data_IF_658726025952
#
_entry.id   IF_658726025952
#
_cell.length_a   1.000
_cell.length_b   1.000
_cell.length_c   1.000
_cell.angle_alpha   90.00
_cell.angle_beta   90.00
_cell.angle_gamma   90.00
#
_symmetry.space_group_name_H-M   'P 1'
#
loop_
_entity.id
_entity.type
_entity.pdbx_description
1 polymer ?
#
# COMPACT_ATOMS: atom_id res chain seq x y z
N UNK A 1 5.22 -7.98 25.61
CA UNK A 1 6.03 -6.91 24.74
C UNK A 1 7.54 -7.54 24.59
N UNK A 2 8.38 -8.10 24.71
CA UNK A 2 9.65 -8.90 24.08
C UNK A 2 9.07 -9.14 22.94
N UNK A 3 8.21 -10.33 22.34
CA UNK A 3 8.24 -10.47 21.50
C UNK A 3 7.96 -9.97 20.13
N UNK A 4 6.97 -8.81 20.48
CA UNK A 4 6.54 -8.06 19.50
C UNK A 4 7.99 -7.33 18.87
N UNK A 5 8.85 -6.89 19.68
CA UNK A 5 10.14 -5.72 19.36
C UNK A 5 11.43 -6.68 18.39
N UNK A 6 11.24 -7.79 18.69
CA UNK A 6 12.18 -9.12 18.08
C UNK A 6 11.63 -9.20 16.81
N UNK A 7 9.97 -9.34 16.54
CA UNK A 7 9.91 -9.21 15.39
C UNK A 7 10.05 -8.36 14.19
N UNK A 8 10.25 -7.23 14.60
CA UNK A 8 10.42 -5.82 13.68
C UNK A 8 11.75 -5.63 13.69
N UNK A 9 12.93 -5.89 14.38
CA UNK A 9 14.05 -6.11 14.61
C UNK A 9 14.59 -7.29 13.24
N UNK A 10 14.00 -8.38 13.00
CA UNK A 10 14.29 -9.45 12.43
C UNK A 10 13.68 -9.01 10.79
N UNK A 11 12.22 -8.00 10.80
CA UNK A 11 11.96 -8.13 9.61
C UNK A 11 13.31 -6.59 9.05
N UNK A 12 13.08 -5.56 9.75
CA UNK A 12 14.66 -4.86 9.14
C UNK A 12 15.51 -5.24 8.90
N UNK A 13 16.23 -6.69 9.36
CA UNK A 13 17.00 -7.51 8.95
C UNK A 13 16.85 -7.82 7.34
N UNK A 14 15.53 -8.25 7.52
CA UNK A 14 15.57 -9.09 6.03
C UNK A 14 14.66 -7.98 4.95
N UNK A 15 14.88 -6.24 5.13
CA UNK A 15 14.57 -5.20 4.12
C UNK A 15 15.25 -6.00 3.05
N UNK A 16 16.35 -6.22 2.63
CA UNK A 16 16.95 -6.23 1.11
C UNK A 16 15.90 -7.00 0.55
N UNK A 17 15.46 -8.13 0.68
CA UNK A 17 14.77 -8.73 -0.05
C UNK A 17 13.20 -8.52 0.17
N UNK A 18 12.77 -7.67 1.22
CA UNK A 18 11.44 -7.64 0.97
C UNK A 18 10.54 -6.51 0.41
N UNK A 19 11.79 -5.23 0.46
CA UNK A 19 11.55 -4.04 -0.03
C UNK A 19 11.15 -4.25 -1.42
N UNK A 20 12.33 -4.77 -2.27
CA UNK A 20 12.31 -4.72 -3.62
C UNK A 20 10.28 -5.38 -3.95
N UNK A 21 9.93 -6.05 -3.42
CA UNK A 21 8.46 -7.18 -3.77
C UNK A 21 7.66 -5.99 -3.22
N UNK A 22 7.58 -5.55 -2.36
CA UNK A 22 6.75 -4.72 -1.65
C UNK A 22 6.76 -3.62 -2.41
N UNK A 23 7.78 -2.49 -2.83
CA UNK A 23 7.94 -1.54 -4.26
C UNK A 23 7.18 -1.80 -5.43
N UNK A 24 7.37 -3.11 -6.03
CA UNK A 24 6.54 -3.57 -7.03
C UNK A 24 4.99 -3.43 -7.02
N UNK A 25 4.52 -4.25 -5.79
CA UNK A 25 3.48 -4.28 -5.59
C UNK A 25 2.86 -3.19 -5.71
N UNK A 26 3.35 -2.05 -4.77
CA UNK A 26 2.93 -0.63 -4.35
C UNK A 26 3.18 0.59 -5.46
N UNK A 27 3.99 -0.18 -6.73
CA UNK A 27 4.05 0.56 -7.86
C UNK A 27 2.81 0.80 -8.25
N UNK A 28 2.77 -0.79 -8.91
CA UNK A 28 1.65 -1.29 -9.68
C UNK A 28 0.39 -1.05 -9.34
N UNK A 29 0.65 -1.41 -7.68
CA UNK A 29 -0.95 -0.72 -7.31
C UNK A 29 -1.55 0.97 -7.59
N UNK A 30 -0.59 1.84 -7.13
CA UNK A 30 -0.19 3.09 -7.61
C UNK A 30 -0.65 3.70 -8.77
N UNK A 31 -0.14 3.10 -9.73
CA UNK A 31 0.11 2.89 -11.26
C UNK A 31 -1.77 2.77 -11.73
N UNK A 32 -2.19 1.44 -11.30
CA UNK A 32 -3.30 1.24 -11.92
C UNK A 32 -4.21 2.42 -10.72
N UNK A 33 -4.30 2.31 -9.91
CA UNK A 33 -5.22 3.48 -9.10
C UNK A 33 -5.43 4.61 -9.57
N UNK A 34 -4.13 5.66 -9.78
CA UNK A 34 -3.89 6.62 -10.88
C UNK A 34 -4.29 6.54 -12.27
N UNK A 35 -4.38 6.23 -12.93
CA UNK A 35 -4.71 5.59 -14.65
C UNK A 35 -6.46 5.25 -14.36
N UNK A 36 -7.67 4.86 -13.67
CA UNK A 36 -8.48 4.81 -13.24
C UNK A 36 -9.12 5.63 -12.72
N UNK A 37 -8.61 6.70 -11.75
CA UNK A 37 -8.67 7.80 -11.28
C UNK A 37 -8.72 9.07 -12.40
N UNK A 38 -7.79 8.98 -13.26
CA UNK A 38 -8.09 9.51 -14.63
C UNK A 38 -9.09 9.43 -15.90
N UNK A 39 -10.65 7.97 -15.19
CA UNK A 39 -11.10 7.76 -16.40
C UNK A 39 -12.55 7.64 -15.25
N UNK A 40 -12.54 7.90 -14.11
CA UNK A 40 -13.99 7.70 -13.49
C UNK A 40 -14.81 9.28 -13.62
N UNK A 41 -16.07 8.95 -13.94
CA UNK A 41 -17.18 10.46 -13.75
C UNK A 41 -17.96 10.17 -12.22
N UNK A 42 -17.50 8.76 -11.80
CA UNK A 42 -18.52 8.41 -10.23
C UNK A 42 -17.99 9.20 -9.01
N UNK A 43 -18.32 10.16 -8.32
CA UNK A 43 -17.54 10.61 -7.34
C UNK A 43 -17.36 9.84 -6.29
N UNK A 44 -18.28 9.03 -5.60
CA UNK A 44 -18.00 8.12 -4.90
C UNK A 44 -16.92 7.44 -4.97
N UNK A 45 -16.65 6.59 -6.15
CA UNK A 45 -16.00 5.53 -6.57
C UNK A 45 -14.50 6.33 -6.82
N UNK A 46 -14.30 7.38 -7.24
CA UNK A 46 -13.39 8.52 -7.49
C UNK A 46 -12.40 8.88 -6.24
N UNK A 47 -12.81 8.79 -5.14
CA UNK A 47 -12.60 9.38 -3.76
C UNK A 47 -11.86 7.95 -3.40
N UNK A 48 -12.44 7.06 -3.43
CA UNK A 48 -12.20 5.43 -2.83
C UNK A 48 -11.03 4.90 -3.32
N UNK A 49 -10.71 5.09 -5.17
CA UNK A 49 -9.33 4.95 -5.94
C UNK A 49 -8.49 6.16 -5.67
N UNK A 50 -8.72 7.17 -5.46
CA UNK A 50 -7.84 8.24 -4.99
C UNK A 50 -7.35 8.00 -3.68
N UNK A 51 -7.60 7.55 -2.80
CA UNK A 51 -6.95 7.03 -1.40
C UNK A 51 -5.99 5.89 -1.61
N UNK A 52 -6.60 5.05 -2.36
CA UNK A 52 -5.91 4.03 -2.64
C UNK A 52 -4.32 4.54 -3.48
N UNK A 53 -4.71 5.34 -4.66
CA UNK A 53 -3.66 5.56 -5.14
C UNK A 53 -2.69 6.63 -3.75
N UNK A 54 -2.83 7.21 -3.36
CA UNK A 54 -2.29 7.95 -2.10
C UNK A 54 -1.55 6.91 -1.11
N UNK A 55 -2.22 6.06 -0.36
CA UNK A 55 -1.76 5.29 0.32
C UNK A 55 -0.71 4.41 -0.12
N UNK A 56 -0.48 4.06 -1.82
CA UNK A 56 0.19 3.40 -2.25
C UNK A 56 1.90 3.76 -2.49
N UNK A 57 1.35 4.72 -3.06
CA UNK A 57 2.23 6.67 -3.29
C UNK A 57 3.24 6.43 -2.06
N UNK A 58 2.48 7.01 -1.09
CA UNK A 58 3.21 7.10 0.31
C UNK A 58 3.68 6.13 0.85
N UNK A 59 3.50 4.79 0.59
CA UNK A 59 4.36 3.53 0.96
C UNK A 59 5.48 2.92 0.12
N UNK A 60 5.14 3.64 -1.45
CA UNK A 60 6.70 3.75 -1.96
C UNK A 60 7.51 4.55 -1.77
N UNK A 61 7.51 6.01 -1.04
CA UNK A 61 8.21 7.31 -0.58
C UNK A 61 8.75 6.67 0.47
N UNK A 62 7.99 5.77 1.26
CA UNK A 62 8.72 5.26 2.67
C UNK A 62 9.72 4.28 2.76
N UNK A 63 9.36 3.89 1.07
CA UNK A 63 10.48 2.49 1.16
C UNK A 63 11.81 3.25 0.55
N UNK A 64 11.37 4.04 -0.58
CA UNK A 64 12.83 5.13 -0.93
C UNK A 64 13.34 5.46 0.07
N UNK A 65 12.90 6.14 1.15
CA UNK A 65 13.07 7.07 2.55
C UNK A 65 13.95 6.30 3.00
N UNK A 66 13.76 4.52 2.92
CA UNK A 66 14.56 3.72 4.06
C UNK A 66 13.69 3.67 5.16
N UNK A 67 12.55 4.26 5.96
CA UNK A 67 12.13 4.20 6.63
C UNK A 67 11.69 2.58 7.62
N UNK A 68 11.99 2.58 9.17
CA UNK A 68 11.75 1.61 9.41
C UNK A 68 10.43 0.83 8.96
N UNK A 69 11.04 -0.80 8.65
CA UNK A 69 9.79 -1.71 8.04
C UNK A 69 8.50 -1.71 8.54
N UNK A 70 8.21 -1.44 9.95
CA UNK A 70 7.16 -1.18 10.59
C UNK A 70 6.25 -0.53 10.08
N UNK A 71 6.45 0.49 9.68
CA UNK A 71 5.67 1.86 9.11
C UNK A 71 5.56 1.29 7.32
N UNK A 72 6.44 1.01 6.71
CA UNK A 72 6.26 0.23 5.14
C UNK A 72 5.49 -0.51 5.49
N UNK A 73 5.56 -2.00 6.33
CA UNK A 73 4.39 -3.10 6.50
C UNK A 73 2.96 -2.90 6.98
N UNK A 74 2.82 -1.25 7.62
CA UNK A 74 1.61 -0.99 7.35
C UNK A 74 1.24 -0.28 6.80
N UNK A 75 1.67 0.54 6.34
CA UNK A 75 1.23 1.50 4.72
C UNK A 75 1.56 0.17 3.85
N UNK A 76 1.95 -0.67 3.41
CA UNK A 76 1.40 -1.70 2.30
C UNK A 76 0.24 -2.43 3.06
N UNK A 77 0.12 -3.35 4.26
CA UNK A 77 -1.14 -3.73 4.66
C UNK A 77 -2.36 -3.01 4.08
N UNK A 78 -2.51 -1.40 4.76
CA UNK A 78 -3.55 -0.47 4.80
C UNK A 78 -3.85 -0.68 3.32
N UNK A 79 -2.61 -0.47 2.53
CA UNK A 79 -2.63 0.01 0.67
C UNK A 79 -3.56 -1.36 0.09
N UNK A 80 -3.18 -2.64 0.25
CA UNK A 80 -3.64 -3.87 -0.03
C UNK A 80 -5.23 -4.00 0.73
N UNK A 81 -5.80 -3.78 1.71
CA UNK A 81 -6.48 -3.74 2.37
C UNK A 81 -7.67 -2.85 1.48
N UNK A 82 -7.23 -1.52 0.92
CA UNK A 82 -8.07 -0.63 0.91
C UNK A 82 -8.69 -1.45 -0.33
N UNK A 83 -7.44 -1.56 -0.90
CA UNK A 83 -7.54 -2.13 -2.84
C UNK A 83 -9.01 -3.56 -2.62
N UNK A 84 -8.51 -4.02 -1.54
CA UNK A 84 -9.72 -5.69 -1.58
C UNK A 84 -10.64 -4.88 -1.35
N UNK A 85 -11.19 -3.78 -0.07
CA UNK A 85 -12.59 -3.44 -0.10
C UNK A 85 -12.98 -2.95 -0.62
N UNK A 86 -12.27 -1.82 -1.85
CA UNK A 86 -12.85 -1.40 -2.96
C UNK A 86 -13.23 -2.44 -4.09
N UNK A 87 -12.60 -3.52 -4.60
CA UNK A 87 -12.76 -4.15 -5.11
C UNK A 87 -13.98 -5.01 -4.98
N UNK A 88 -14.48 -5.02 -3.35
CA UNK A 88 -15.90 -5.65 -2.85
C UNK A 88 -16.70 -4.75 -3.28
N UNK A 89 -16.70 -3.71 -3.11
CA UNK A 89 -17.77 -2.41 -2.97
C UNK A 89 -18.07 -2.43 -4.29
N UNK A 90 -16.90 -2.62 -5.17
CA UNK A 90 -17.41 -2.92 -7.13
C UNK A 90 -18.25 -3.98 -7.33
N UNK A 91 -18.34 -5.11 -6.54
CA UNK A 91 -19.27 -6.24 -6.98
C UNK A 91 -19.89 -6.52 -6.25
N UNK A 92 -20.54 -5.70 -5.18
CA UNK A 92 -21.61 -5.80 -4.86
C UNK A 92 -22.61 -4.53 -5.17
N UNK A 93 -22.16 -3.46 -6.03
CA UNK A 93 -23.49 -3.03 -7.04
C UNK A 93 -24.06 -4.25 -8.36
#
# INVERSE_FOLDING_TARGET
>A
MIQSENLWIDLDKKRIGLTPIIIILQTELAAIAIYYVSKLNDFPTFIIILVIAYLASIGNALNIACVNMRYIIYFFGTSCMASILSMLYCLSQ
#
